data_IF_416693898182
#
_entry.id   IF_416693898182
#
_cell.length_a   1.000
_cell.length_b   1.000
_cell.length_c   1.000
_cell.angle_alpha   90.00
_cell.angle_beta   90.00
_cell.angle_gamma   90.00
#
_symmetry.space_group_name_H-M   'P 1'
#
loop_
_entity.id
_entity.type
_entity.pdbx_description
1 polymer ?
#
# COMPACT_ATOMS: atom_id res chain seq x y z
N UNK A 1 3.12 -12.86 7.82
CA UNK A 1 3.26 -12.06 7.47
C UNK A 1 2.86 -10.79 7.57
N UNK A 2 0.97 -10.76 7.27
CA UNK A 2 0.73 -9.53 7.61
C UNK A 2 0.69 -9.23 9.03
N UNK A 3 0.51 -9.86 10.26
CA UNK A 3 0.59 -9.29 11.53
C UNK A 3 2.29 -8.87 11.49
N UNK A 4 3.63 -9.17 11.43
CA UNK A 4 4.75 -9.21 11.80
C UNK A 4 4.66 -7.37 10.30
N UNK A 5 4.00 -7.42 9.47
CA UNK A 5 4.15 -6.02 8.87
C UNK A 5 3.58 -5.00 9.66
N UNK A 6 2.69 -5.30 10.20
CA UNK A 6 1.73 -4.16 10.95
C UNK A 6 2.74 -3.80 12.45
N UNK A 7 3.49 -5.08 13.18
CA UNK A 7 4.37 -4.69 14.43
C UNK A 7 5.33 -3.42 13.88
N UNK A 8 5.71 -4.01 12.38
CA UNK A 8 6.95 -3.16 11.60
C UNK A 8 6.45 -1.49 11.65
N UNK A 9 5.31 -1.80 11.24
CA UNK A 9 4.59 -0.20 11.20
C UNK A 9 4.71 0.81 12.23
N UNK A 10 3.91 0.06 13.39
CA UNK A 10 3.80 0.33 14.66
C UNK A 10 5.16 0.72 15.22
N UNK A 11 6.32 0.22 15.55
CA UNK A 11 7.32 0.25 15.18
C UNK A 11 8.45 1.68 14.80
N UNK A 12 8.26 1.38 13.90
CA UNK A 12 8.88 2.40 12.92
C UNK A 12 8.46 3.50 12.95
N UNK A 13 7.28 4.44 12.88
CA UNK A 13 6.61 5.22 13.29
C UNK A 13 6.63 6.00 14.55
N UNK A 14 6.60 4.97 15.88
CA UNK A 14 6.33 5.47 17.16
C UNK A 14 5.36 6.21 17.42
N UNK A 15 5.00 7.48 18.19
CA UNK A 15 4.27 8.57 18.52
C UNK A 15 4.28 9.12 17.70
N UNK A 16 2.82 9.37 16.72
CA UNK A 16 2.55 10.66 15.65
C UNK A 16 2.81 11.75 16.52
N UNK A 17 3.92 12.98 15.94
CA UNK A 17 4.16 14.22 16.79
C UNK A 17 2.67 14.76 16.79
N UNK A 18 2.61 15.56 17.62
CA UNK A 18 1.51 16.55 17.49
C UNK A 18 1.38 17.74 16.67
N UNK A 19 2.68 17.76 16.49
CA UNK A 19 3.18 19.38 15.75
C UNK A 19 3.08 19.37 14.26
N UNK A 20 2.57 17.61 14.23
CA UNK A 20 2.19 17.48 12.60
C UNK A 20 0.50 17.26 12.12
N UNK A 21 -0.34 17.29 13.12
CA UNK A 21 -1.74 17.17 12.89
C UNK A 21 -2.45 17.93 12.19
N UNK A 22 -1.79 19.47 11.94
CA UNK A 22 -2.15 19.90 10.67
C UNK A 22 -1.95 19.80 9.21
N UNK A 23 -1.16 19.02 8.94
CA UNK A 23 -0.94 18.40 8.18
C UNK A 23 -1.68 17.13 7.77
N UNK A 24 -1.86 16.24 8.77
CA UNK A 24 -2.41 14.83 8.61
C UNK A 24 -3.68 15.06 8.32
N UNK A 25 -4.61 15.89 7.41
CA UNK A 25 -5.69 16.39 7.47
C UNK A 25 -6.44 15.65 5.98
N UNK A 26 -4.86 15.68 5.01
CA UNK A 26 -4.23 15.67 3.75
C UNK A 26 -4.58 13.72 3.41
N UNK A 27 -5.01 12.76 3.91
CA UNK A 27 -4.87 11.50 3.90
C UNK A 27 -5.51 11.08 4.46
N UNK A 28 -7.36 10.92 4.48
CA UNK A 28 -8.45 9.92 5.01
C UNK A 28 -8.52 8.78 3.99
N UNK A 29 -8.20 8.02 4.81
CA UNK A 29 -8.30 6.40 4.24
C UNK A 29 -9.99 6.34 4.21
N UNK A 30 -11.01 6.74 4.85
CA UNK A 30 -12.57 6.06 4.33
C UNK A 30 -13.22 5.66 3.48
N UNK A 31 -12.43 6.02 1.73
CA UNK A 31 -13.05 6.15 0.93
C UNK A 31 -12.50 4.70 0.20
N UNK A 32 -11.02 4.31 0.70
CA UNK A 32 -10.64 2.85 0.39
C UNK A 32 -11.26 2.16 0.64
N UNK A 33 -11.84 1.95 2.62
CA UNK A 33 -12.19 0.99 2.95
C UNK A 33 -13.59 0.27 2.71
N UNK A 34 -14.31 1.03 1.86
CA UNK A 34 -15.57 1.20 1.04
C UNK A 34 -15.58 0.18 -0.48
N UNK A 35 -14.66 -0.22 -0.58
CA UNK A 35 -14.05 -0.94 -1.66
C UNK A 35 -14.61 -2.45 -0.74
N UNK A 36 -16.23 -2.70 -1.90
CA UNK A 36 -16.56 -3.98 -1.83
C UNK A 36 -15.72 -5.38 -2.62
N UNK A 37 -14.87 -5.53 -2.04
CA UNK A 37 -14.16 -6.85 -2.94
C UNK A 37 -15.12 -8.12 -2.87
N UNK A 38 -16.23 -8.02 -3.33
CA UNK A 38 -17.14 -8.75 -2.89
C UNK A 38 -16.85 -10.18 -3.84
N UNK A 39 -15.60 -10.39 -4.87
CA UNK A 39 -15.44 -11.27 -5.97
C UNK A 39 -13.77 -11.88 -5.22
N UNK A 40 -13.31 -13.02 -4.94
CA UNK A 40 -12.55 -12.96 -4.58
C UNK A 40 -11.19 -13.22 -5.55
N UNK A 41 -11.35 -13.17 -7.00
CA UNK A 41 -10.48 -12.60 -7.73
C UNK A 41 -9.87 -11.36 -7.65
N UNK A 42 -11.14 -10.53 -7.16
CA UNK A 42 -10.97 -9.06 -7.57
C UNK A 42 -10.57 -8.57 -6.42
N UNK A 43 -10.43 -9.35 -5.10
CA UNK A 43 -9.51 -8.90 -3.80
C UNK A 43 -8.20 -9.47 -3.94
N UNK A 44 -7.63 -10.36 -5.01
CA UNK A 44 -6.73 -10.72 -4.83
C UNK A 44 -5.51 -9.57 -5.74
N UNK A 45 -6.34 -9.20 -7.02
CA UNK A 45 -5.53 -8.37 -7.72
C UNK A 45 -5.56 -6.69 -7.13
N UNK A 46 -6.92 -6.51 -6.44
CA UNK A 46 -6.27 -5.75 -5.44
C UNK A 46 -5.75 -5.51 -4.83
N UNK A 47 -5.89 -6.52 -3.71
CA UNK A 47 -4.43 -6.65 -2.60
C UNK A 47 -2.63 -6.85 -3.48
N UNK A 48 -2.65 -7.36 -4.72
CA UNK A 48 -1.96 -6.62 -5.40
C UNK A 48 -1.13 -5.17 -5.67
N UNK A 49 -2.22 -5.26 -5.91
CA UNK A 49 -2.11 -3.83 -6.38
C UNK A 49 -1.18 -2.68 -5.07
N UNK A 50 -2.30 -2.71 -3.80
CA UNK A 50 -2.33 -2.24 -2.95
C UNK A 50 -0.99 -2.49 -2.11
N UNK A 51 -0.46 -3.98 -2.45
CA UNK A 51 1.12 -4.04 -1.73
C UNK A 51 2.20 -3.14 -2.83
N UNK A 52 1.99 -3.22 -4.16
CA UNK A 52 3.01 -2.85 -5.04
C UNK A 52 2.68 -1.13 -5.09
N UNK A 53 1.80 -0.28 -4.10
CA UNK A 53 1.60 1.17 -4.08
C UNK A 53 2.59 1.19 -2.62
N UNK A 54 1.99 0.67 -1.48
CA UNK A 54 3.13 0.46 -0.39
C UNK A 54 4.56 0.00 -0.66
N UNK A 55 4.53 -0.97 -1.53
CA UNK A 55 6.43 -0.93 -1.89
C UNK A 55 6.52 0.14 -2.88
N UNK A 56 6.04 1.11 -3.55
CA UNK A 56 6.46 2.03 -4.24
C UNK A 56 6.73 3.74 -3.04
N UNK A 57 5.59 3.56 -2.34
CA UNK A 57 5.98 4.77 -1.34
C UNK A 57 7.19 4.37 -0.24
N UNK A 58 7.18 2.79 0.32
CA UNK A 58 7.76 2.96 1.28
C UNK A 58 9.72 2.85 0.79
N UNK A 59 9.84 2.95 -0.98
CA UNK A 59 11.13 2.35 -1.29
C UNK A 59 11.37 4.10 -2.02
N UNK A 60 10.59 5.44 -1.45
CA UNK A 60 10.87 6.47 -2.15
C UNK A 60 11.84 7.16 -1.35
N UNK A 61 12.22 8.52 -1.66
CA UNK A 61 12.94 9.30 -0.23
C UNK A 61 12.51 9.41 1.07
N UNK A 62 13.20 8.79 1.72
CA UNK A 62 13.11 8.26 3.17
C UNK A 62 13.90 9.46 4.13
N UNK A 63 15.23 9.94 3.23
CA UNK A 63 16.07 10.63 3.46
C UNK A 63 15.68 11.44 5.15
N UNK A 64 14.54 12.17 4.77
CA UNK A 64 14.00 13.05 6.18
C UNK A 64 13.16 12.46 7.05
N UNK A 65 12.89 11.30 7.33
CA UNK A 65 12.20 10.81 7.64
C UNK A 65 12.97 10.23 9.55
N UNK A 66 12.50 10.05 10.79
CA UNK A 66 13.16 9.51 11.64
C UNK A 66 12.86 7.94 11.86
N UNK A 67 12.28 7.57 11.23
CA UNK A 67 11.83 6.05 11.51
C UNK A 67 13.45 4.93 11.38
N UNK A 68 12.82 4.62 12.09
CA UNK A 68 14.36 2.99 12.75
C UNK A 68 14.19 2.58 10.77
N UNK A 69 15.48 2.63 11.03
CA UNK A 69 16.38 2.21 9.53
C UNK A 69 17.01 0.66 9.47
N UNK A 70 16.70 -0.02 10.46
CA UNK A 70 16.35 -1.85 10.58
C UNK A 70 14.78 -2.10 10.53
N UNK A 71 13.66 -1.42 10.90
CA UNK A 71 12.39 -1.83 10.95
C UNK A 71 11.92 -1.60 9.71
N UNK A 72 12.52 -0.14 9.11
CA UNK A 72 12.02 0.02 7.40
C UNK A 72 12.90 -1.10 6.45
N UNK A 73 13.98 -1.80 6.59
CA UNK A 73 14.25 -2.47 5.95
C UNK A 73 13.45 -4.07 6.05
N UNK A 74 13.36 -4.71 7.48
CA UNK A 74 12.24 -5.25 7.62
C UNK A 74 11.14 -5.30 6.90
N UNK A 75 10.80 -4.26 6.82
CA UNK A 75 8.94 -4.01 6.24
C UNK A 75 8.91 -3.99 4.66
N UNK A 76 10.27 -3.39 4.19
CA UNK A 76 10.25 -3.07 2.56
C UNK A 76 10.61 -4.73 2.15
N UNK A 77 11.70 -5.52 2.95
CA UNK A 77 11.78 -7.27 2.61
C UNK A 77 10.53 -8.04 2.48
N UNK A 78 9.46 -7.48 3.68
CA UNK A 78 8.52 -8.04 3.91
C UNK A 78 7.39 -8.20 2.93
N UNK A 79 7.09 -6.47 2.82
CA UNK A 79 6.40 -6.33 1.57
C UNK A 79 7.07 -7.45 0.09
N UNK A 80 8.06 -6.88 -0.64
CA UNK A 80 8.56 -7.73 -1.46
C UNK A 80 8.16 -9.02 -1.54
N UNK A 81 8.41 -9.79 -0.38
CA UNK A 81 8.06 -11.09 -0.22
C UNK A 81 6.57 -11.32 -0.34
N UNK A 82 6.08 -10.63 0.04
CA UNK A 82 4.20 -10.79 0.02
C UNK A 82 3.79 -10.75 -1.14
N UNK A 83 4.08 -9.64 -2.12
CA UNK A 83 4.37 -9.53 -3.66
C UNK A 83 4.29 -10.87 -4.17
N UNK A 84 5.65 -11.25 -4.27
CA UNK A 84 6.18 -12.83 -4.74
C UNK A 84 5.69 -13.72 -4.29
N UNK A 85 4.82 -13.99 -3.04
CA UNK A 85 3.95 -14.66 -2.94
C UNK A 85 2.84 -14.78 -3.60
N UNK A 86 2.46 -13.76 -3.51
CA UNK A 86 0.53 -13.25 -4.48
C UNK A 86 0.93 -13.63 -6.03
N UNK A 87 2.52 -13.16 -6.22
CA UNK A 87 2.34 -13.35 -7.88
C UNK A 87 2.42 -14.88 -8.00
N UNK A 88 3.02 -15.23 -7.71
CA UNK A 88 3.36 -16.65 -7.51
C UNK A 88 1.83 -17.54 -7.44
N UNK A 89 1.44 -16.85 -6.64
CA UNK A 89 -0.22 -17.79 -6.44
C UNK A 89 -1.07 -17.95 -7.61
N UNK A 90 -0.82 -16.37 -8.32
CA UNK A 90 -1.76 -15.96 -9.39
C UNK A 90 -1.31 -16.53 -10.48
N UNK A 91 -0.02 -16.56 -11.06
CA UNK A 91 0.39 -17.39 -12.08
C UNK A 91 -0.01 -19.13 -11.72
N UNK A 92 0.14 -19.41 -10.85
CA UNK A 92 -0.26 -20.81 -10.84
C UNK A 92 -2.12 -20.35 -11.46
N UNK A 93 -2.77 -19.63 -10.91
CA UNK A 93 -4.20 -19.63 -10.92
C UNK A 93 -4.46 -19.67 -12.25
N UNK A 94 -3.72 -18.79 -13.09
CA UNK A 94 -3.59 -18.26 -14.56
C UNK A 94 -3.53 -19.22 -15.73
N UNK A 95 -2.93 -20.13 -15.26
CA UNK A 95 -2.51 -21.61 -15.97
C UNK A 95 -3.73 -22.55 -15.84
N UNK A 96 -4.50 -22.23 -15.11
CA UNK A 96 -6.05 -23.02 -15.03
C UNK A 96 -7.36 -22.31 -15.15
N UNK A 97 -7.20 -20.98 -15.70
CA UNK A 97 -8.58 -20.28 -16.70
C UNK A 97 -8.14 -18.98 -17.08
N UNK A 98 -8.37 -19.71 -18.31
CA UNK A 98 -7.49 -18.67 -19.78
C UNK A 98 -8.55 -17.57 -20.02
N UNK A 99 -9.86 -17.72 -19.64
CA UNK A 99 -10.80 -17.07 -20.17
C UNK A 99 -11.61 -16.61 -19.14
N UNK A 100 -12.19 -15.02 -18.71
CA UNK A 100 -13.16 -14.18 -18.16
C UNK A 100 -12.69 -12.88 -17.32
N UNK A 101 -14.09 -12.56 -18.33
CA UNK A 101 -14.26 -11.10 -18.29
C UNK A 101 -14.90 -10.35 -16.96
N UNK A 102 -13.83 -10.27 -15.92
CA UNK A 102 -14.67 -10.20 -13.76
C UNK A 102 -13.99 -8.26 -14.58
N UNK A 103 -14.29 -7.92 -15.94
CA UNK A 103 -13.48 -6.48 -15.80
C UNK A 103 -13.88 -5.15 -15.16
N UNK A 104 -15.19 -5.08 -15.24
CA UNK A 104 -15.51 -3.47 -15.05
C UNK A 104 -15.67 -3.27 -13.58
N UNK A 105 -16.02 -4.06 -13.02
CA UNK A 105 -16.12 -3.65 -11.56
C UNK A 105 -14.16 -3.86 -10.86
N UNK A 106 -13.44 -4.95 -11.11
CA UNK A 106 -12.20 -4.70 -11.07
C UNK A 106 -11.15 -3.57 -11.04
N UNK A 107 -11.76 -3.12 -12.10
CA UNK A 107 -11.32 -2.00 -13.36
C UNK A 107 -11.99 -0.72 -11.91
N UNK A 108 -13.20 -0.46 -11.76
CA UNK A 108 -13.28 0.66 -11.18
C UNK A 108 -12.35 0.53 -9.63
N UNK A 109 -12.64 -0.56 -9.66
CA UNK A 109 -11.82 -1.04 -8.01
C UNK A 109 -10.25 -0.42 -8.31
N UNK A 110 -9.63 -0.43 -9.17
CA UNK A 110 -8.24 -0.22 -9.74
C UNK A 110 -8.28 1.29 -9.73
N UNK A 111 -8.61 1.44 -10.26
CA UNK A 111 -8.93 3.18 -10.30
C UNK A 111 -9.05 4.27 -9.23
N UNK A 112 -10.03 3.62 -8.64
CA UNK A 112 -10.04 3.87 -7.06
C UNK A 112 -8.79 3.60 -6.38
N UNK A 113 -8.20 2.73 -6.09
CA UNK A 113 -6.96 2.09 -5.64
C UNK A 113 -6.05 2.98 -6.14
N UNK A 114 -5.49 3.47 -7.50
CA UNK A 114 -4.15 4.18 -8.40
C UNK A 114 -4.82 6.18 -7.83
N UNK A 115 -6.08 6.44 -7.48
CA UNK A 115 -6.32 7.71 -7.27
C UNK A 115 -5.92 8.06 -6.07
N UNK A 116 -5.96 6.99 -4.54
CA UNK A 116 -6.22 7.11 -3.79
C UNK A 116 -4.44 6.91 -3.17
N UNK A 117 -3.53 6.33 -3.93
CA UNK A 117 -1.93 6.38 -4.14
C UNK A 117 -1.43 7.81 -4.74
N UNK A 118 -1.63 7.83 -5.60
CA UNK A 118 -1.43 9.37 -6.26
C UNK A 118 -2.09 10.29 -5.55
N UNK A 119 -3.38 10.36 -4.78
CA UNK A 119 -3.17 11.55 -3.88
C UNK A 119 -2.06 11.47 -2.48
N UNK A 120 -1.38 10.28 -2.25
CA UNK A 120 -0.93 9.86 -1.10
C UNK A 120 0.62 10.81 -1.61
N UNK A 121 1.04 10.09 -3.01
CA UNK A 121 2.39 10.18 -3.59
C UNK A 121 2.52 11.70 -3.64
N UNK A 122 1.87 12.21 -4.26
CA UNK A 122 1.14 13.85 -4.68
C UNK A 122 1.93 14.98 -3.16
N UNK A 123 0.57 14.22 -2.20
CA UNK A 123 0.90 14.80 -1.26
C UNK A 123 2.22 14.98 -0.28
N UNK A 124 2.82 13.89 -0.38
CA UNK A 124 4.55 13.41 0.12
C UNK A 124 5.77 14.29 -0.54
N UNK A 125 5.23 14.55 -2.34
CA UNK A 125 5.83 15.62 -2.89
C UNK A 125 5.59 16.71 -2.55
N UNK A 126 4.16 17.24 -2.72
CA UNK A 126 4.11 18.54 -2.11
C UNK A 126 4.72 19.20 -0.85
N UNK A 127 4.86 18.35 0.23
CA UNK A 127 5.38 18.00 1.28
C UNK A 127 7.18 18.14 1.23
N UNK A 128 7.49 17.72 -0.07
CA UNK A 128 9.28 17.42 -0.18
C UNK A 128 9.78 15.77 0.46
N UNK A 129 8.33 15.23 1.19
CA UNK A 129 9.05 13.97 2.10
C UNK A 129 9.31 14.62 3.41
N UNK A 130 9.09 15.51 3.75
CA UNK A 130 9.19 16.20 5.10
C UNK A 130 8.59 15.22 6.25
N UNK A 131 9.41 15.60 7.45
CA UNK A 131 9.24 14.16 8.61
C UNK A 131 7.89 14.65 9.08
N UNK A 132 6.95 15.43 9.01
CA UNK A 132 5.75 15.51 9.45
C UNK A 132 4.72 14.36 8.12
N UNK A 133 5.01 14.56 6.66
CA UNK A 133 4.28 14.29 5.68
C UNK A 133 4.75 12.69 5.80
#
# INVERSE_FOLDING_TARGET
>A
MNNGSLELLEKMGGHFPFQCLTESTACKPRDILKIRLSQQKNAKGAIQQILQELFHIFNNNLTQVAWNGTSIKEFQNGLHQQIEKLETCLSAEMEKEMTYPGNEKFLLTSLELKRYFQTIDDFLKEKQYSWCA
#
